data_IF_305790934215
#
_entry.id   IF_305790934215
#
_cell.length_a   1.000
_cell.length_b   1.000
_cell.length_c   1.000
_cell.angle_alpha   90.00
_cell.angle_beta   90.00
_cell.angle_gamma   90.00
#
_symmetry.space_group_name_H-M   'P 1'
#
loop_
_entity.id
_entity.type
_entity.pdbx_description
1 polymer ?
#
# COMPACT_ATOMS: atom_id res chain seq x y z
N UNK A 1 -29.01 -0.69 2.92
CA UNK A 1 -29.78 -1.95 2.48
C UNK A 1 -31.00 -2.00 2.02
N UNK A 2 -31.64 -2.42 1.21
CA UNK A 2 -32.68 -2.70 1.10
C UNK A 2 -33.81 -3.10 2.17
N UNK A 3 -35.00 -3.01 2.04
CA UNK A 3 -35.71 -3.62 2.50
C UNK A 3 -36.06 -5.28 2.62
N UNK A 4 -36.00 -5.67 1.05
CA UNK A 4 -36.36 -6.75 0.30
C UNK A 4 -35.57 -8.03 0.57
N UNK A 5 -35.92 -9.11 1.25
CA UNK A 5 -35.53 -10.60 1.29
C UNK A 5 -34.45 -10.97 0.25
N UNK A 6 -33.39 -11.28 0.48
CA UNK A 6 -32.29 -11.76 -0.38
C UNK A 6 -32.92 -13.12 -0.57
N UNK A 7 -33.00 -13.53 -1.67
CA UNK A 7 -33.20 -14.78 -2.79
C UNK A 7 -32.21 -15.51 -2.92
N UNK A 8 -31.27 -16.32 -2.56
CA UNK A 8 -30.39 -17.52 -3.24
C UNK A 8 -30.87 -18.01 -3.96
N UNK A 9 -30.75 -17.83 -5.15
CA UNK A 9 -30.56 -18.62 -6.35
C UNK A 9 -29.87 -19.98 -6.38
N UNK A 10 -28.91 -20.33 -5.59
CA UNK A 10 -27.98 -21.72 -5.66
C UNK A 10 -29.14 -22.90 -5.01
N UNK A 11 -29.71 -22.25 -3.79
CA UNK A 11 -30.48 -23.06 -3.35
C UNK A 11 -31.90 -23.10 -3.65
N UNK A 12 -32.54 -22.12 -4.08
CA UNK A 12 -33.82 -22.04 -4.35
C UNK A 12 -34.06 -22.35 -5.29
N UNK A 13 -34.35 -23.53 -6.08
CA UNK A 13 -34.84 -24.29 -7.57
C UNK A 13 -36.54 -23.92 -8.01
N UNK A 14 -36.78 -22.68 -7.42
CA UNK A 14 -38.52 -22.36 -7.92
C UNK A 14 -38.19 -21.57 -8.75
N UNK A 15 -39.28 -21.17 -9.76
CA UNK A 15 -39.46 -19.96 -10.94
C UNK A 15 -39.56 -18.83 -10.34
N UNK A 16 -39.10 -17.93 -9.74
CA UNK A 16 -39.98 -16.61 -8.86
C UNK A 16 -39.95 -15.57 -10.31
N UNK A 17 -41.30 -15.32 -10.46
CA UNK A 17 -42.04 -14.17 -11.14
C UNK A 17 -41.96 -13.02 -10.45
N UNK A 18 -41.27 -11.69 -11.06
CA UNK A 18 -41.47 -10.50 -10.62
C UNK A 18 -41.85 -9.65 -11.52
N UNK A 19 -42.46 -8.56 -11.18
CA UNK A 19 -42.21 -7.17 -12.39
C UNK A 19 -41.28 -6.45 -12.06
N UNK A 20 -40.77 -6.49 -11.24
CA UNK A 20 -39.08 -5.93 -11.18
C UNK A 20 -38.58 -6.79 -10.35
N UNK A 21 -37.17 -6.43 -10.50
CA UNK A 21 -35.96 -6.98 -9.79
C UNK A 21 -35.06 -6.28 -9.62
N UNK A 22 -34.19 -6.17 -8.34
CA UNK A 22 -33.07 -5.30 -8.11
C UNK A 22 -31.41 -6.68 -8.16
N UNK A 23 -30.62 -6.46 -8.88
CA UNK A 23 -29.55 -7.42 -8.62
C UNK A 23 -28.73 -6.54 -8.10
N UNK A 24 -27.75 -7.16 -7.19
CA UNK A 24 -26.58 -6.55 -6.89
C UNK A 24 -25.32 -7.60 -6.05
N UNK A 25 -24.58 -6.83 -6.26
CA UNK A 25 -23.62 -7.27 -5.18
C UNK A 25 -23.36 -7.85 -3.39
N UNK A 26 -23.32 -8.46 -3.36
CA UNK A 26 -23.28 -8.79 -1.55
C UNK A 26 -21.69 -8.33 -1.03
N UNK A 27 -22.50 -7.31 -0.47
CA UNK A 27 -21.32 -6.59 0.39
C UNK A 27 -20.62 -7.10 1.37
N UNK A 28 -19.22 -7.49 1.79
CA UNK A 28 -18.60 -8.06 3.05
C UNK A 28 -17.98 -7.11 3.71
N UNK A 29 -17.73 -5.76 3.08
CA UNK A 29 -16.59 -4.66 3.77
C UNK A 29 -15.77 -4.20 2.78
N UNK A 30 -15.13 -3.02 3.13
CA UNK A 30 -14.02 -2.23 2.44
C UNK A 30 -12.80 -3.46 1.79
N UNK A 31 -12.70 -3.66 0.94
CA UNK A 31 -11.04 -4.99 0.63
C UNK A 31 -11.66 -6.13 1.42
N UNK A 32 -12.61 -6.79 1.84
CA UNK A 32 -12.94 -7.90 2.22
C UNK A 32 -13.28 -8.43 1.79
N UNK A 33 -13.04 -9.76 1.51
CA UNK A 33 -13.86 -11.37 1.36
C UNK A 33 -14.11 -12.13 2.46
N UNK A 34 -15.32 -12.23 2.79
CA UNK A 34 -15.16 -13.50 3.99
C UNK A 34 -15.35 -14.59 3.60
N UNK A 35 -14.66 -15.39 3.91
CA UNK A 35 -14.69 -17.06 3.48
C UNK A 35 -15.86 -17.72 3.87
N UNK A 36 -16.49 -17.10 4.94
CA UNK A 36 -17.32 -17.93 5.56
C UNK A 36 -19.14 -17.45 4.84
N UNK A 37 -18.87 -16.51 4.31
CA UNK A 37 -19.92 -15.79 2.90
C UNK A 37 -19.44 -16.16 1.85
N UNK A 38 -18.68 -16.70 1.67
CA UNK A 38 -18.33 -17.42 0.26
C UNK A 38 -19.16 -18.74 -0.34
N UNK A 39 -19.51 -19.12 -1.31
CA UNK A 39 -19.65 -20.48 -1.65
C UNK A 39 -18.47 -21.61 -1.68
N UNK A 40 -17.50 -21.40 -1.74
CA UNK A 40 -16.11 -22.49 -2.09
C UNK A 40 -15.07 -21.70 -1.16
N UNK A 41 -15.56 -20.84 -0.05
CA UNK A 41 -14.47 -20.53 1.67
C UNK A 41 -13.43 -19.65 0.71
N UNK A 42 -13.39 -18.89 -0.27
CA UNK A 42 -12.69 -17.81 -1.13
C UNK A 42 -12.15 -16.60 -0.51
N UNK A 43 -11.29 -15.95 -0.04
CA UNK A 43 -10.52 -15.08 0.98
C UNK A 43 -9.67 -13.72 0.19
N UNK A 44 -9.41 -12.80 0.71
CA UNK A 44 -8.21 -11.85 -0.41
C UNK A 44 -7.22 -12.31 -0.68
N UNK A 45 -6.87 -13.87 -0.14
CA UNK A 45 -5.72 -14.63 -1.04
C UNK A 45 -5.99 -14.80 -1.89
N UNK A 46 -7.19 -15.37 -2.46
CA UNK A 46 -7.73 -16.27 -3.43
C UNK A 46 -7.75 -14.98 -4.52
N UNK A 47 -8.51 -13.97 -3.96
CA UNK A 47 -8.17 -12.70 -5.09
C UNK A 47 -6.82 -11.98 -5.37
N UNK A 48 -5.99 -12.51 -4.48
CA UNK A 48 -4.50 -12.07 -4.82
C UNK A 48 -3.99 -12.76 -5.35
N UNK A 49 -4.38 -14.38 -5.81
CA UNK A 49 -3.70 -15.07 -6.74
C UNK A 49 -4.19 -14.90 -7.84
N UNK A 50 -5.81 -14.76 -8.03
CA UNK A 50 -6.12 -14.15 -9.36
C UNK A 50 -5.41 -13.04 -9.85
N UNK A 51 -5.20 -11.90 -9.51
CA UNK A 51 -4.20 -10.67 -10.08
C UNK A 51 -2.66 -10.99 -9.83
N UNK A 52 -2.15 -11.72 -9.18
CA UNK A 52 -1.17 -12.01 -9.83
C UNK A 52 -1.07 -13.15 -10.98
N UNK A 53 -2.02 -13.93 -11.22
CA UNK A 53 -2.16 -14.82 -12.47
C UNK A 53 -2.42 -14.17 -13.67
N UNK A 54 -3.34 -12.69 -13.46
CA UNK A 54 -3.41 -11.79 -14.71
C UNK A 54 -2.09 -11.24 -15.20
N UNK A 55 -1.65 -10.28 -14.32
CA UNK A 55 -0.32 -9.85 -14.65
C UNK A 55 1.22 -10.39 -14.67
N UNK A 56 1.13 -11.75 -14.48
CA UNK A 56 2.86 -12.42 -14.52
C UNK A 56 2.31 -13.03 -15.83
N UNK A 57 0.69 -12.96 -16.32
CA UNK A 57 0.63 -13.87 -17.39
C UNK A 57 0.80 -15.48 -17.06
N UNK A 58 0.35 -16.67 -18.07
CA UNK A 58 0.26 -17.69 -18.22
C UNK A 58 1.70 -18.64 -17.99
N UNK A 59 1.63 -19.88 -17.01
CA UNK A 59 3.37 -20.27 -16.79
C UNK A 59 3.12 -20.24 -18.04
N UNK A 60 3.55 -20.47 -19.23
CA UNK A 60 4.26 -20.55 -20.73
C UNK A 60 4.99 -19.41 -20.71
N UNK A 61 4.67 -18.47 -20.72
CA UNK A 61 4.79 -17.13 -21.11
C UNK A 61 5.93 -16.39 -20.15
N UNK A 62 6.29 -17.18 -19.19
CA UNK A 62 7.13 -17.12 -17.90
C UNK A 62 8.20 -18.45 -18.29
N UNK A 63 7.96 -19.52 -19.02
CA UNK A 63 9.21 -20.16 -19.01
C UNK A 63 9.89 -19.83 -20.77
N UNK A 64 9.06 -19.33 -21.73
CA UNK A 64 9.50 -18.41 -22.71
C UNK A 64 10.39 -17.29 -22.25
N UNK A 65 9.81 -16.21 -21.21
CA UNK A 65 11.01 -14.85 -21.23
C UNK A 65 11.86 -15.53 -20.09
N UNK A 66 12.18 -16.83 -19.13
CA UNK A 66 13.11 -17.54 -19.12
C UNK A 66 14.07 -17.70 -19.78
N UNK A 67 13.63 -18.63 -21.03
CA UNK A 67 14.40 -19.30 -22.03
C UNK A 67 14.75 -18.23 -22.77
N UNK A 68 14.74 -17.03 -22.80
CA UNK A 68 15.12 -16.07 -23.63
C UNK A 68 16.43 -15.47 -22.86
N UNK A 69 15.99 -15.19 -21.49
CA UNK A 69 17.29 -14.89 -20.63
C UNK A 69 17.93 -16.07 -20.23
N UNK A 70 18.40 -17.34 -20.73
CA UNK A 70 18.61 -18.42 -20.88
C UNK A 70 19.47 -18.39 -22.34
N UNK A 71 19.44 -17.67 -23.10
CA UNK A 71 20.07 -17.64 -24.09
C UNK A 71 21.68 -17.41 -23.62
N UNK A 72 22.52 -18.30 -24.49
CA UNK A 72 24.11 -17.98 -24.23
C UNK A 72 24.45 -16.66 -24.00
N UNK A 73 24.47 -15.40 -23.45
CA UNK A 73 25.35 -14.67 -23.63
C UNK A 73 26.35 -14.51 -24.91
N UNK A 74 26.25 -13.18 -25.67
CA UNK A 74 27.78 -13.01 -26.59
C UNK A 74 29.00 -13.26 -25.58
N UNK A 75 29.90 -13.83 -26.34
CA UNK A 75 31.48 -13.73 -25.43
C UNK A 75 31.74 -12.01 -24.04
N UNK A 76 32.21 -12.28 -22.82
CA UNK A 76 32.19 -10.93 -22.96
C UNK A 76 33.31 -10.36 -23.23
N UNK A 77 33.11 -9.11 -23.17
CA UNK A 77 34.60 -8.21 -23.37
C UNK A 77 35.27 -8.40 -22.06
N UNK A 78 36.50 -8.41 -21.70
CA UNK A 78 37.32 -8.25 -20.85
C UNK A 78 37.37 -7.26 -19.68
N UNK A 79 37.07 -8.06 -18.20
CA UNK A 79 36.44 -7.07 -17.35
C UNK A 79 36.92 -5.66 -16.86
N UNK A 80 35.93 -4.61 -16.99
CA UNK A 80 36.52 -3.41 -16.37
C UNK A 80 36.04 -3.89 -14.83
N UNK A 81 37.65 -3.72 -13.91
CA UNK A 81 37.42 -4.09 -13.02
C UNK A 81 36.68 -2.60 -11.83
N UNK A 82 35.73 -3.16 -11.88
CA UNK A 82 34.77 -2.60 -10.81
C UNK A 82 33.96 -3.41 -10.84
N UNK A 83 33.51 -3.86 -9.75
CA UNK A 83 32.27 -4.38 -8.95
C UNK A 83 31.37 -3.50 -8.75
N UNK A 84 30.16 -3.05 -9.82
CA UNK A 84 29.05 -2.70 -9.60
C UNK A 84 28.09 -3.52 -9.00
N UNK A 85 27.89 -4.03 -7.62
CA UNK A 85 27.12 -4.67 -7.16
C UNK A 85 26.21 -3.57 -7.25
N UNK A 86 25.17 -4.19 -7.29
CA UNK A 86 23.50 -3.25 -7.56
C UNK A 86 23.75 -2.77 -6.15
N UNK A 87 22.77 -1.80 -5.66
CA UNK A 87 23.05 -1.37 -4.42
C UNK A 87 21.86 -2.20 -3.66
N UNK A 88 22.80 -2.98 -2.61
CA UNK A 88 22.28 -3.54 -1.36
C UNK A 88 21.11 -2.86 -0.67
N UNK A 89 20.08 -3.90 -0.27
CA UNK A 89 19.37 -3.70 0.61
C UNK A 89 17.18 -3.54 0.13
N UNK A 90 16.78 -3.54 0.82
CA UNK A 90 15.11 -4.37 0.37
C UNK A 90 14.64 -2.98 -0.29
N UNK A 91 13.55 -3.19 -1.20
CA UNK A 91 12.83 -2.27 -1.81
C UNK A 91 12.23 -1.78 -1.41
N UNK A 92 11.58 -0.33 -1.03
CA UNK A 92 10.67 0.27 -1.00
C UNK A 92 9.83 1.28 -2.02
N UNK A 93 8.82 1.14 -1.97
CA UNK A 93 7.87 1.81 -3.21
C UNK A 93 7.18 2.89 -2.34
N UNK A 94 7.30 4.05 -2.66
CA UNK A 94 6.47 5.11 -2.72
C UNK A 94 5.77 5.85 -3.62
N UNK A 95 4.39 5.84 -3.06
CA UNK A 95 3.25 6.40 -3.98
C UNK A 95 3.00 7.88 -3.60
N UNK A 96 2.86 8.51 -4.49
CA UNK A 96 2.45 9.42 -4.23
C UNK A 96 1.72 10.47 -5.52
N UNK A 97 1.30 11.93 -5.09
CA UNK A 97 0.03 12.71 -5.73
C UNK A 97 0.68 13.84 -5.70
N UNK A 98 -0.11 14.44 -6.34
CA UNK A 98 0.17 15.87 -7.07
C UNK A 98 -0.29 17.00 -6.63
N UNK A 99 -2.10 16.48 -6.31
CA UNK A 99 -3.42 17.24 -5.93
C UNK A 99 -3.48 17.33 -5.11
N UNK A 100 -4.55 16.16 -4.03
CA UNK A 100 -4.54 16.44 -2.73
C UNK A 100 -3.45 15.20 -2.14
N UNK A 101 -3.63 15.12 -0.80
CA UNK A 101 -2.41 14.40 -0.14
C UNK A 101 -0.90 14.20 -0.20
N UNK A 102 -0.83 15.34 -0.88
CA UNK A 102 0.48 15.54 -1.37
C UNK A 102 1.52 15.68 -0.20
N UNK A 103 2.85 14.93 -0.23
CA UNK A 103 3.75 14.77 0.50
C UNK A 103 4.23 15.79 0.36
N UNK A 104 4.50 17.09 1.19
CA UNK A 104 5.03 18.38 0.61
C UNK A 104 6.70 18.38 0.85
N UNK A 105 7.09 17.10 1.65
CA UNK A 105 8.55 16.87 1.66
C UNK A 105 9.13 15.39 1.33
N UNK A 106 8.60 15.31 0.20
CA UNK A 106 8.75 14.41 -0.68
C UNK A 106 10.35 13.77 -0.25
N UNK A 107 11.12 14.90 -0.61
CA UNK A 107 12.78 14.65 -1.14
C UNK A 107 13.03 14.12 0.44
N UNK A 108 13.02 15.07 1.71
CA UNK A 108 13.55 14.44 2.90
C UNK A 108 13.10 12.83 3.44
N UNK A 109 12.10 12.78 2.86
CA UNK A 109 11.33 11.30 3.07
C UNK A 109 11.55 10.16 2.56
N UNK A 110 12.36 10.63 1.20
CA UNK A 110 12.93 9.50 0.12
C UNK A 110 14.17 9.26 1.02
N UNK A 111 14.94 10.62 1.24
CA UNK A 111 16.26 10.53 1.98
C UNK A 111 16.34 9.41 3.38
N UNK A 112 15.31 9.87 4.26
CA UNK A 112 15.08 9.30 5.34
C UNK A 112 15.38 7.72 4.96
N UNK A 113 14.44 7.49 3.79
CA UNK A 113 14.13 6.11 3.61
C UNK A 113 15.03 5.12 3.31
N UNK A 114 16.27 6.08 2.48
CA UNK A 114 17.94 5.23 1.97
C UNK A 114 18.47 5.87 3.06
N UNK A 115 18.46 6.61 4.04
CA UNK A 115 19.06 6.01 5.39
C UNK A 115 18.87 5.26 6.06
N UNK A 116 17.50 5.24 6.45
CA UNK A 116 16.97 3.48 6.92
C UNK A 116 17.86 2.42 5.99
N UNK A 117 18.07 2.37 5.17
CA UNK A 117 18.49 1.30 4.58
C UNK A 117 18.48 0.58 3.11
N UNK A 118 16.72 1.25 3.14
CA UNK A 118 15.91 0.95 1.93
C UNK A 118 16.65 1.33 0.41
N UNK A 119 16.11 1.05 -0.62
CA UNK A 119 16.40 1.64 -2.00
C UNK A 119 14.98 1.97 -2.27
N UNK A 120 14.61 3.19 -2.30
CA UNK A 120 13.24 4.44 -2.54
C UNK A 120 13.18 4.18 -3.89
N UNK A 121 11.86 3.64 -4.02
CA UNK A 121 11.25 4.11 -5.50
C UNK A 121 9.67 5.09 -5.80
N UNK A 122 10.03 6.16 -5.61
CA UNK A 122 9.21 6.79 -6.10
C UNK A 122 8.07 6.70 -7.34
N UNK A 123 6.95 6.32 -6.96
CA UNK A 123 5.76 5.93 -8.35
C UNK A 123 4.63 7.10 -8.21
N UNK A 124 4.58 8.04 -8.85
CA UNK A 124 3.15 8.60 -9.60
C UNK A 124 2.23 8.02 -10.59
N UNK A 125 1.50 7.94 -9.65
CA UNK A 125 0.23 6.37 -10.08
C UNK A 125 -0.87 7.81 -10.99
N UNK A 126 -0.60 8.19 -12.04
CA UNK A 126 -1.68 8.97 -12.90
C UNK A 126 -2.68 7.83 -13.84
N UNK A 127 -3.72 8.42 -13.73
CA UNK A 127 -5.09 7.74 -14.09
C UNK A 127 -5.43 7.22 -15.55
N UNK A 128 -4.02 7.36 -16.03
CA UNK A 128 -3.77 6.57 -17.60
C UNK A 128 -2.46 5.82 -17.24
N UNK A 129 -1.43 5.75 -15.87
CA UNK A 129 -0.88 4.49 -15.62
C UNK A 129 -0.99 3.60 -16.03
N UNK A 130 -0.26 2.37 -16.72
CA UNK A 130 -0.74 1.27 -16.99
C UNK A 130 -0.74 0.35 -15.41
N UNK A 131 -1.81 -0.73 -15.55
CA UNK A 131 -1.87 -1.21 -13.99
C UNK A 131 -0.55 -2.39 -13.96
N UNK A 132 -0.30 -2.85 -15.32
CA UNK A 132 0.80 -4.30 -15.10
C UNK A 132 1.80 -2.80 -15.00
N UNK A 133 2.56 -1.60 -14.87
CA UNK A 133 3.23 -1.07 -14.78
C UNK A 133 3.38 -0.64 -13.46
N UNK A 134 2.54 -0.90 -12.19
CA UNK A 134 2.09 -0.70 -10.98
C UNK A 134 2.44 -1.70 -10.66
N UNK A 135 1.80 -2.52 -10.95
CA UNK A 135 1.78 -4.17 -10.80
C UNK A 135 3.46 -4.69 -10.60
N UNK A 136 4.30 -4.22 -11.18
CA UNK A 136 5.55 -4.81 -12.01
C UNK A 136 6.41 -4.12 -10.78
N UNK A 137 6.26 -3.24 -10.56
CA UNK A 137 6.88 -1.94 -9.37
C UNK A 137 6.33 -2.48 -8.06
N UNK A 138 5.31 -2.63 -7.46
CA UNK A 138 4.69 -3.64 -6.53
C UNK A 138 4.82 -5.06 -6.08
N UNK A 139 4.70 -5.43 -7.05
CA UNK A 139 4.50 -7.45 -6.67
C UNK A 139 6.52 -7.58 -6.33
N UNK A 140 7.15 -6.43 -6.67
CA UNK A 140 9.13 -6.64 -7.11
C UNK A 140 9.75 -5.98 -5.42
N UNK A 141 8.54 -5.33 -4.24
CA UNK A 141 9.30 -4.18 -3.03
C UNK A 141 8.67 -5.13 -1.99
N UNK A 142 9.58 -4.58 -1.35
CA UNK A 142 9.95 -5.72 -0.10
C UNK A 142 8.64 -4.23 1.25
N UNK A 143 8.46 -3.29 0.73
CA UNK A 143 7.56 -2.56 1.50
C UNK A 143 7.08 -1.18 1.17
N UNK A 144 5.83 -0.67 0.86
CA UNK A 144 4.60 0.36 0.18
C UNK A 144 4.64 1.32 1.34
N UNK A 145 4.95 2.78 1.01
CA UNK A 145 4.81 3.58 1.70
C UNK A 145 3.87 4.38 0.43
N UNK A 146 2.89 4.71 1.36
CA UNK A 146 1.71 5.61 1.06
C UNK A 146 0.99 6.75 2.18
N UNK A 147 0.43 8.20 1.46
CA UNK A 147 -0.36 8.51 2.34
C UNK A 147 -1.49 7.64 2.20
N UNK A 148 -2.57 8.00 3.26
CA UNK A 148 -3.57 7.71 3.51
C UNK A 148 -4.68 7.67 1.96
N UNK A 149 -5.42 6.96 1.14
CA UNK A 149 -6.29 7.31 -0.27
C UNK A 149 -5.02 8.01 -1.32
N UNK A 150 -3.47 7.58 -1.18
CA UNK A 150 -2.64 7.78 -2.15
C UNK A 150 -2.36 6.19 -2.72
N UNK A 151 -3.21 5.80 -3.36
CA UNK A 151 -3.14 4.39 -4.30
C UNK A 151 -2.79 3.62 -3.29
N UNK A 152 -3.39 3.40 -1.92
CA UNK A 152 -2.59 2.60 -1.28
C UNK A 152 -3.39 1.09 -1.59
N UNK A 153 -4.40 1.12 -2.08
CA UNK A 153 -4.91 -0.19 -2.60
C UNK A 153 -3.88 -1.25 -3.42
N UNK A 154 -3.02 -0.34 -3.88
CA UNK A 154 -2.19 -1.50 -4.60
C UNK A 154 -1.22 -2.55 -3.86
N UNK A 155 -1.10 -2.37 -2.33
CA UNK A 155 -0.41 -2.69 -1.56
C UNK A 155 -1.19 -4.76 -2.05
N UNK A 156 -2.46 -4.79 -2.47
CA UNK A 156 -3.14 -6.13 -3.12
C UNK A 156 -1.85 -7.19 -4.25
N UNK A 157 -1.06 -5.91 -4.12
CA UNK A 157 0.00 -6.83 -5.60
C UNK A 157 1.09 -7.15 -4.86
N UNK A 158 1.29 -6.71 -3.54
CA UNK A 158 2.29 -6.64 -2.44
C UNK A 158 2.64 -8.96 -2.40
N UNK A 159 3.74 -9.19 -2.40
CA UNK A 159 3.92 -10.69 -2.18
C UNK A 159 4.17 -10.72 -0.12
N UNK A 160 3.38 -11.36 0.42
CA UNK A 160 3.49 -11.38 1.92
C UNK A 160 4.86 -12.68 1.91
N UNK A 161 5.70 -11.89 3.22
CA UNK A 161 5.35 -11.13 4.42
C UNK A 161 6.16 -10.06 4.78
N UNK A 162 5.88 -8.99 2.73
CA UNK A 162 5.94 -7.89 3.31
C UNK A 162 5.62 -6.87 3.47
N UNK A 163 5.55 -5.54 3.75
CA UNK A 163 5.02 -4.36 4.80
C UNK A 163 4.76 -3.17 4.38
N UNK A 164 3.38 -3.04 4.88
CA UNK A 164 2.37 -1.83 4.14
C UNK A 164 3.19 -0.66 5.62
N UNK A 165 3.47 0.51 4.80
CA UNK A 165 3.59 1.33 5.82
C UNK A 165 2.74 2.95 5.23
N UNK A 166 1.67 3.27 6.57
CA UNK A 166 0.57 4.09 5.97
C UNK A 166 1.39 5.14 6.32
N UNK A 167 0.97 6.76 5.53
CA UNK A 167 0.88 7.92 6.53
C UNK A 167 -0.63 8.15 6.67
N UNK A 168 -0.69 8.76 7.87
CA UNK A 168 -2.11 8.34 8.30
C UNK A 168 -2.28 9.86 8.44
N UNK A 169 -3.02 10.50 7.62
CA UNK A 169 -3.52 11.68 8.30
C UNK A 169 -4.05 11.94 9.54
N UNK A 170 -4.46 13.50 9.95
CA UNK A 170 -5.58 13.81 10.93
C UNK A 170 -6.91 13.39 10.71
N UNK A 171 -7.66 12.57 11.75
CA UNK A 171 -9.22 12.09 11.43
C UNK A 171 -9.19 11.05 10.36
N UNK A 172 -8.28 10.07 10.03
CA UNK A 172 -8.71 9.16 9.61
C UNK A 172 -8.12 7.82 10.10
N UNK A 173 -7.50 7.35 11.54
CA UNK A 173 -7.50 6.82 12.11
C UNK A 173 -7.97 5.43 12.17
N UNK A 174 -9.85 5.44 12.00
CA UNK A 174 -10.51 4.73 11.89
C UNK A 174 -10.69 4.29 10.20
N UNK A 175 -10.78 4.84 9.14
CA UNK A 175 -10.67 4.68 7.69
C UNK A 175 -9.78 4.01 7.60
N UNK A 176 -8.31 4.79 8.01
CA UNK A 176 -6.98 4.02 8.14
C UNK A 176 -7.23 2.30 8.02
N UNK A 177 -7.21 2.25 9.31
CA UNK A 177 -7.25 0.23 9.77
C UNK A 177 -8.53 -0.32 9.10
N UNK A 178 -10.03 0.39 8.50
CA UNK A 178 -11.08 -0.30 8.19
C UNK A 178 -10.62 -0.63 6.71
N UNK A 179 -9.81 0.26 6.01
CA UNK A 179 -10.20 0.04 4.21
C UNK A 179 -8.56 -0.29 4.03
N UNK A 180 -7.70 -0.47 4.93
CA UNK A 180 -6.23 -0.60 4.57
C UNK A 180 -5.53 -1.64 5.28
N UNK A 181 -5.53 -1.17 6.95
CA UNK A 181 -4.93 -2.04 7.92
C UNK A 181 -5.21 -3.40 7.92
N UNK A 182 -6.86 -3.89 8.26
CA UNK A 182 -7.38 -5.19 8.60
C UNK A 182 -7.13 -5.53 7.38
N UNK A 183 -7.22 -5.15 6.17
CA UNK A 183 -7.41 -6.19 4.71
C UNK A 183 -5.60 -6.50 4.97
N UNK A 184 -4.40 -5.53 4.48
CA UNK A 184 -2.85 -6.06 4.85
C UNK A 184 -3.21 -6.74 5.75
N UNK A 185 -3.41 -7.04 6.91
CA UNK A 185 -3.11 -8.30 8.09
C UNK A 185 -3.46 -9.32 7.50
N UNK A 186 -4.98 -9.59 6.85
CA UNK A 186 -5.47 -10.71 6.10
C UNK A 186 -4.99 -11.17 5.27
N UNK A 187 -4.35 -10.30 4.24
CA UNK A 187 -3.49 -10.31 3.44
C UNK A 187 -1.99 -11.42 3.70
N UNK A 188 -1.33 -10.78 5.11
CA UNK A 188 -0.41 -11.29 5.02
C UNK A 188 0.47 -10.22 5.36
N UNK A 189 0.40 -9.25 5.09
CA UNK A 189 1.30 -8.45 5.25
C UNK A 189 1.43 -7.50 6.92
N UNK A 190 2.61 -7.65 6.89
CA UNK A 190 2.75 -6.54 8.26
C UNK A 190 2.19 -4.78 8.02
N UNK A 191 1.32 -4.36 8.26
CA UNK A 191 1.16 -3.01 8.48
C UNK A 191 0.90 -2.42 9.67
N UNK A 192 2.07 -0.80 9.10
CA UNK A 192 2.19 0.00 10.14
C UNK A 192 2.01 1.44 9.86
N UNK A 193 1.68 1.79 10.64
CA UNK A 193 0.98 3.54 10.64
C UNK A 193 2.33 4.44 10.99
N UNK A 194 2.08 5.67 10.35
CA UNK A 194 2.60 6.82 10.82
C UNK A 194 1.45 7.95 10.91
N UNK A 195 0.87 8.01 12.08
CA UNK A 195 0.20 9.05 12.65
C UNK A 195 0.72 10.55 12.84
N UNK A 196 0.19 11.17 11.32
CA UNK A 196 0.27 13.12 11.29
C UNK A 196 0.33 13.62 12.76
N UNK A 197 0.89 14.51 12.87
CA UNK A 197 0.41 15.25 14.23
C UNK A 197 -0.25 16.91 13.51
N UNK A 198 -0.78 17.51 14.30
CA UNK A 198 -1.16 19.03 13.93
C UNK A 198 -0.61 20.07 13.06
N UNK A 199 1.03 19.64 13.69
CA UNK A 199 2.20 20.61 13.01
C UNK A 199 2.69 19.99 11.84
N UNK A 200 2.60 18.19 11.48
CA UNK A 200 2.62 18.32 10.68
C UNK A 200 1.34 17.79 9.21
N UNK A 201 0.68 18.68 9.62
CA UNK A 201 -0.51 18.64 8.81
C UNK A 201 -0.57 20.15 7.97
N UNK A 202 -1.38 20.59 6.89
CA UNK A 202 -0.95 21.75 5.88
C UNK A 202 -2.80 22.48 6.83
N UNK A 203 -3.52 21.73 7.54
CA UNK A 203 -4.58 22.07 7.94
C UNK A 203 -3.92 23.11 8.96
N UNK A 204 -3.01 23.04 9.63
CA UNK A 204 -2.64 23.66 10.70
C UNK A 204 -1.98 25.69 10.57
N UNK A 205 -2.12 25.33 9.27
CA UNK A 205 -1.86 26.76 7.79
C UNK A 205 -3.20 27.69 8.53
N UNK A 206 -4.46 26.73 8.07
CA UNK A 206 -5.78 27.23 8.04
C UNK A 206 -6.70 27.58 9.04
N UNK A 207 -6.71 26.30 10.35
CA UNK A 207 -7.13 26.27 11.45
C UNK A 207 -6.44 26.51 12.31
N UNK A 208 -7.06 27.66 13.13
CA UNK A 208 -6.76 27.79 14.97
C UNK A 208 -6.23 26.40 15.59
N UNK A 209 -4.95 26.38 16.44
CA UNK A 209 -4.74 24.82 17.31
C UNK A 209 -6.19 24.50 18.00
N UNK A 210 -6.75 25.26 18.54
CA UNK A 210 -8.12 24.91 19.40
C UNK A 210 -8.91 24.98 18.63
N UNK A 211 -9.22 24.76 17.46
CA UNK A 211 -10.18 24.64 16.21
C UNK A 211 -10.61 23.10 16.78
N UNK A 212 -11.65 22.19 16.06
CA UNK A 212 -12.06 20.79 16.59
C UNK A 212 -11.56 19.68 15.18
N UNK A 213 -11.03 20.72 13.95
CA UNK A 213 -10.31 20.27 12.62
C UNK A 213 -9.20 19.63 13.37
N UNK A 214 -8.28 20.05 14.54
CA UNK A 214 -6.84 19.86 15.16
C UNK A 214 -7.15 19.21 15.90
N UNK A 215 -7.92 19.95 17.18
CA UNK A 215 -8.19 19.31 18.25
C UNK A 215 -9.29 18.27 18.70
N UNK A 216 -10.06 18.08 17.76
CA UNK A 216 -11.00 16.96 18.17
C UNK A 216 -11.47 16.43 16.70
N UNK A 217 -10.46 15.66 16.36
CA UNK A 217 -11.12 14.90 14.59
C UNK A 217 -12.23 14.17 14.24
N UNK A 218 -12.85 13.79 15.48
CA UNK A 218 -13.80 12.60 15.59
C UNK A 218 -14.89 13.27 15.79
N UNK A 219 -15.22 14.57 16.55
CA UNK A 219 -16.52 15.90 16.69
C UNK A 219 -16.56 15.95 14.71
N UNK A 220 -15.38 15.93 14.23
CA UNK A 220 -15.86 16.44 12.25
C UNK A 220 -16.57 15.11 12.04
N UNK A 221 -15.82 14.12 12.53
CA UNK A 221 -15.96 12.50 11.56
C UNK A 221 -17.59 12.30 12.01
N UNK A 222 -17.79 12.60 12.74
CA UNK A 222 -19.19 11.92 13.72
C UNK A 222 -20.56 12.92 12.74
N UNK A 223 -20.12 14.34 11.99
CA UNK A 223 -20.69 14.65 10.80
C UNK A 223 -21.28 14.32 9.92
N UNK A 224 -19.78 13.33 9.69
CA UNK A 224 -20.46 12.16 8.57
C UNK A 224 -19.35 12.34 7.56
N UNK A 225 -19.35 10.98 6.53
CA UNK A 225 -18.36 11.13 5.80
C UNK A 225 -18.04 12.11 4.98
N UNK A 226 -19.09 12.83 4.45
CA UNK A 226 -18.75 13.59 3.70
C UNK A 226 -17.75 14.58 3.96
N UNK A 227 -18.22 15.21 5.17
CA UNK A 227 -17.58 16.31 5.67
C UNK A 227 -16.15 16.06 6.23
N UNK A 228 -15.27 14.75 6.78
CA UNK A 228 -14.33 14.59 6.63
C UNK A 228 -13.43 14.15 5.16
N UNK A 229 -14.44 13.93 4.81
CA UNK A 229 -13.46 13.80 3.09
C UNK A 229 -13.05 14.73 2.85
N UNK A 230 -14.17 16.07 2.80
CA UNK A 230 -13.95 17.40 2.15
C UNK A 230 -12.40 18.13 3.46
N UNK A 231 -12.52 17.95 4.70
CA UNK A 231 -11.61 18.26 5.53
C UNK A 231 -10.12 17.63 5.49
N UNK A 232 -10.22 16.26 5.90
CA UNK A 232 -9.18 15.63 5.50
C UNK A 232 -8.48 14.95 4.72
N UNK A 233 -9.51 14.54 3.74
CA UNK A 233 -8.63 13.67 2.37
C UNK A 233 -8.43 14.92 1.19
N UNK A 234 -9.26 15.91 1.49
CA UNK A 234 -9.22 16.89 0.24
C UNK A 234 -8.68 17.73 0.23
N UNK A 235 -8.64 18.81 1.72
CA UNK A 235 -7.57 19.73 1.80
C UNK A 235 -6.43 19.21 2.47
N UNK A 236 -6.21 18.42 3.30
CA UNK A 236 -4.67 18.18 3.76
C UNK A 236 -3.97 17.50 3.44
N UNK A 237 -2.97 18.38 2.77
CA UNK A 237 -1.53 18.02 2.54
C UNK A 237 -0.22 17.67 4.41
N UNK A 238 0.47 16.79 3.88
CA UNK A 238 1.48 16.44 4.99
C UNK A 238 2.90 16.81 5.18
N UNK A 239 3.48 17.26 5.63
CA UNK A 239 4.69 17.18 5.95
C UNK A 239 5.62 16.26 7.12
N UNK A 240 6.16 15.46 6.75
CA UNK A 240 6.12 14.25 7.75
C UNK A 240 7.78 14.98 8.27
N UNK A 241 7.39 14.99 9.82
CA UNK A 241 8.49 15.14 10.82
C UNK A 241 9.81 13.93 10.65
N UNK A 242 10.57 14.33 10.22
CA UNK A 242 11.42 12.93 9.75
C UNK A 242 12.19 12.39 11.13
N UNK A 243 12.56 13.36 11.69
CA UNK A 243 13.02 12.67 13.16
C UNK A 243 12.19 11.38 13.74
N UNK A 244 10.71 11.62 13.39
CA UNK A 244 10.00 11.13 14.59
C UNK A 244 9.61 9.36 13.59
N UNK A 245 9.69 9.87 12.14
CA UNK A 245 9.40 9.20 11.28
C UNK A 245 10.47 7.80 10.94
N UNK A 246 11.88 7.93 11.52
CA UNK A 246 12.83 7.24 11.38
C UNK A 246 12.69 6.14 12.01
N UNK A 247 12.23 6.51 13.51
CA UNK A 247 11.77 5.55 14.39
C UNK A 247 10.84 4.12 13.85
N UNK A 248 10.04 4.76 13.00
CA UNK A 248 8.75 3.93 12.16
C UNK A 248 9.45 3.20 11.12
N UNK A 249 9.80 3.47 10.49
CA UNK A 249 11.15 3.48 9.30
C UNK A 249 11.80 2.01 9.39
N UNK A 250 12.37 2.50 10.87
CA UNK A 250 13.49 1.34 11.46
C UNK A 250 12.50 0.32 11.47
N UNK A 251 11.73 0.12 12.15
CA UNK A 251 10.25 -0.88 12.68
C UNK A 251 10.10 -1.71 11.16
N UNK A 252 9.86 -1.35 10.20
CA UNK A 252 9.56 -1.83 8.93
C UNK A 252 10.56 -2.01 8.20
N UNK A 253 12.00 -1.31 8.39
CA UNK A 253 13.39 -2.35 7.75
C UNK A 253 13.45 -3.91 8.43
N UNK A 254 13.21 -3.59 9.99
CA UNK A 254 13.26 -4.63 10.87
C UNK A 254 12.71 -5.68 10.64
N UNK A 255 11.39 -5.74 10.43
CA UNK A 255 10.80 -6.49 9.73
C UNK A 255 10.91 -6.95 8.21
N UNK A 256 11.50 -6.38 7.52
CA UNK A 256 11.98 -6.97 6.44
C UNK A 256 13.24 -7.65 6.13
N UNK A 257 13.87 -7.02 7.02
CA UNK A 257 15.25 -7.76 7.21
C UNK A 257 15.46 -9.29 7.84
N UNK A 258 14.23 -9.09 8.90
CA UNK A 258 14.13 -10.41 9.94
C UNK A 258 14.03 -11.50 8.54
N UNK A 259 13.05 -11.06 7.49
CA UNK A 259 12.94 -12.01 6.22
C UNK A 259 13.80 -12.40 5.18
N UNK A 260 15.36 -11.25 5.42
CA UNK A 260 16.16 -11.57 4.33
C UNK A 260 17.25 -11.71 4.88
N UNK A 261 17.44 -13.08 5.30
CA UNK A 261 18.87 -13.15 5.77
C UNK A 261 20.26 -12.68 5.33
N UNK A 262 20.33 -12.19 4.18
CA UNK A 262 21.01 -12.53 3.46
C UNK A 262 21.58 -11.14 2.44
N UNK A 263 20.42 -9.93 2.96
CA UNK A 263 19.84 -8.89 1.87
C UNK A 263 20.56 -7.36 2.68
N UNK A 264 20.36 -7.11 4.48
CA UNK A 264 20.35 -6.14 5.03
C UNK A 264 22.02 -6.12 5.34
N UNK A 265 22.11 -4.81 5.18
CA UNK A 265 23.80 -4.72 5.77
C UNK A 265 23.54 -4.22 7.01
N UNK A 266 23.97 -4.48 7.99
CA UNK A 266 23.80 -3.43 9.25
C UNK A 266 24.46 -1.82 8.83
N UNK A 267 24.00 -1.14 8.70
CA UNK A 267 23.95 0.76 8.60
C UNK A 267 24.61 0.72 10.20
N UNK A 268 25.11 0.24 11.29
CA UNK A 268 25.97 0.31 12.17
C UNK A 268 27.33 0.13 12.17
N UNK A 269 28.21 0.16 11.68
CA UNK A 269 29.55 -0.48 11.51
C UNK A 269 30.72 0.71 10.48
N UNK A 270 30.56 1.15 10.72
CA UNK A 270 31.18 3.00 9.27
C UNK A 270 31.68 4.22 10.43
N UNK A 271 31.68 3.73 11.39
CA UNK A 271 32.19 5.15 12.35
C UNK A 271 32.95 4.28 13.64
N UNK A 272 33.34 2.89 13.22
CA UNK A 272 35.00 2.50 14.18
C UNK A 272 35.96 1.89 13.30
N UNK A 273 36.55 3.07 12.89
CA UNK A 273 38.15 2.67 11.85
C UNK A 273 37.82 4.07 11.74
N UNK A 274 38.13 5.16 12.30
CA UNK A 274 39.90 6.96 12.18
C UNK A 274 40.25 6.27 13.73
#
# INVERSE_FOLDING_TARGET
MSKYRIVDLAADQRVHCFSEMIVGLRFHGELVIDPQQMPNGEGIQDFQALLRQAFDGPPLLRKSRQRRQQAPPPPPPPPPTFEHREPAGPRIVIFVRNQTRVLLNLREVVEACEEAGFRAQVVDAKQHTPLAAIHRAVASSDALLAVHGAAVTHFLFMRPPAALLQIVPIGLDWAADAFYGAPARRLGLEYVEYKVSAEESSLSDEYDRRSPVLADPSAVAGRGWWEMKKVYMDKQNVRVNVSRFSATLQRVYRHVCALHLHACVRVHDVHASV
#
